data_IF_257169030830
#
_entry.id   IF_257169030830
#
_cell.length_a   1.000
_cell.length_b   1.000
_cell.length_c   1.000
_cell.angle_alpha   90.00
_cell.angle_beta   90.00
_cell.angle_gamma   90.00
#
_symmetry.space_group_name_H-M   'P 1'
#
loop_
_entity.id
_entity.type
_entity.pdbx_description
1 polymer ?
#
# COMPACT_ATOMS: atom_id res chain seq x y z
N UNK A 1 -64.90 -56.80 -31.06
CA UNK A 1 -63.82 -56.40 -31.31
C UNK A 1 -63.74 -54.78 -30.62
N UNK A 2 -62.69 -54.49 -30.68
CA UNK A 2 -61.85 -53.69 -29.65
C UNK A 2 -61.93 -52.30 -30.12
N UNK A 3 -61.89 -51.29 -29.25
CA UNK A 3 -60.65 -50.47 -29.25
C UNK A 3 -60.98 -49.63 -27.56
N UNK A 4 -59.66 -49.40 -27.04
CA UNK A 4 -59.09 -48.54 -25.78
C UNK A 4 -59.18 -47.60 -25.93
N UNK A 5 -59.55 -47.16 -24.63
CA UNK A 5 -59.59 -45.81 -23.84
C UNK A 5 -58.14 -45.08 -23.61
N UNK A 6 -57.11 -44.58 -24.51
CA UNK A 6 -55.98 -43.92 -24.03
C UNK A 6 -56.10 -42.60 -23.12
N UNK A 7 -55.59 -42.81 -22.55
CA UNK A 7 -55.21 -41.75 -21.11
C UNK A 7 -53.97 -40.93 -21.82
N UNK A 8 -54.11 -40.08 -22.13
CA UNK A 8 -52.87 -39.45 -22.84
C UNK A 8 -52.06 -38.43 -21.76
N UNK A 9 -51.35 -38.96 -21.19
CA UNK A 9 -50.32 -38.57 -20.25
C UNK A 9 -49.51 -37.12 -20.44
N UNK A 10 -49.91 -35.84 -19.94
CA UNK A 10 -49.18 -34.54 -20.74
C UNK A 10 -47.74 -34.74 -19.26
N UNK A 11 -46.44 -35.54 -19.87
CA UNK A 11 -45.21 -35.19 -19.64
C UNK A 11 -44.99 -33.34 -19.69
N UNK A 12 -44.89 -33.00 -18.45
CA UNK A 12 -44.55 -31.64 -17.94
C UNK A 12 -43.09 -31.82 -18.13
N UNK A 13 -42.44 -31.27 -18.70
CA UNK A 13 -41.32 -31.15 -18.94
C UNK A 13 -40.42 -29.82 -17.65
N UNK A 14 -40.28 -30.42 -16.35
CA UNK A 14 -39.42 -29.03 -15.95
C UNK A 14 -38.08 -29.05 -16.19
N UNK A 15 -37.82 -27.52 -16.46
CA UNK A 15 -36.47 -26.38 -16.76
C UNK A 15 -36.10 -26.15 -15.53
N UNK A 16 -35.17 -26.98 -14.89
CA UNK A 16 -34.74 -26.93 -13.41
C UNK A 16 -33.12 -25.60 -13.95
N UNK A 17 -34.13 -24.30 -13.60
CA UNK A 17 -32.98 -23.42 -13.93
C UNK A 17 -32.03 -23.22 -12.34
N UNK A 18 -30.96 -23.67 -12.98
CA UNK A 18 -29.77 -23.57 -11.41
C UNK A 18 -30.09 -22.21 -11.61
N UNK A 19 -30.00 -21.51 -10.30
CA UNK A 19 -29.86 -20.21 -9.61
C UNK A 19 -28.31 -20.53 -9.23
N UNK A 20 -27.31 -19.13 -10.05
CA UNK A 20 -26.80 -18.97 -10.25
C UNK A 20 -26.62 -18.11 -9.39
N UNK A 21 -26.34 -18.55 -8.21
CA UNK A 21 -25.74 -17.96 -7.20
C UNK A 21 -24.89 -16.28 -7.08
N UNK A 22 -25.49 -15.39 -7.37
CA UNK A 22 -24.80 -13.99 -7.27
C UNK A 22 -23.92 -13.79 -6.02
N UNK A 23 -22.31 -14.32 -6.12
CA UNK A 23 -21.83 -13.80 -4.99
C UNK A 23 -21.91 -12.10 -4.98
N UNK A 24 -22.00 -11.27 -4.66
CA UNK A 24 -22.28 -9.85 -4.50
C UNK A 24 -20.75 -9.45 -3.89
N UNK A 25 -20.53 -8.13 -4.47
CA UNK A 25 -19.28 -7.34 -3.79
C UNK A 25 -19.96 -6.37 -3.44
N UNK A 26 -19.54 -5.92 -2.39
CA UNK A 26 -19.93 -4.55 -1.42
C UNK A 26 -18.64 -3.61 -1.64
N UNK A 27 -18.87 -2.63 -2.54
CA UNK A 27 -18.65 -1.41 -2.76
C UNK A 27 -18.04 -0.41 -2.33
N UNK A 28 -16.87 0.16 -1.27
CA UNK A 28 -16.96 1.33 -0.68
C UNK A 28 -16.13 2.43 -1.39
N UNK A 29 -16.97 3.25 -1.75
CA UNK A 29 -15.89 4.61 -2.46
C UNK A 29 -14.84 5.12 -1.17
N UNK A 30 -13.80 6.16 -2.13
CA UNK A 30 -12.65 6.81 -1.63
C UNK A 30 -12.09 5.94 -1.08
N UNK A 31 -11.91 5.10 -0.77
CA UNK A 31 -10.98 4.17 0.44
C UNK A 31 -10.18 3.00 -0.39
N UNK A 32 -8.80 3.04 0.55
CA UNK A 32 -8.12 1.55 -0.46
C UNK A 32 -7.62 1.06 1.20
N UNK A 33 -7.25 -0.24 0.72
CA UNK A 33 -6.27 -1.53 2.12
C UNK A 33 -5.03 -1.20 0.62
N UNK A 34 -4.07 -0.96 1.01
CA UNK A 34 -2.67 -0.91 0.71
C UNK A 34 -1.80 -2.33 0.85
N UNK A 35 -1.48 -2.74 -0.37
CA UNK A 35 -0.71 -3.87 -0.57
C UNK A 35 -1.43 -5.10 -1.13
N UNK A 36 -0.69 -5.96 -0.93
CA UNK A 36 -1.36 -7.16 -1.18
C UNK A 36 -2.13 -7.27 -2.53
N UNK A 37 -1.23 -7.13 -3.70
CA UNK A 37 -2.14 -7.03 -4.87
C UNK A 37 -1.21 -7.89 -6.17
N UNK A 38 -2.07 -9.40 -6.08
CA UNK A 38 -2.36 -10.25 -6.77
C UNK A 38 -2.11 -10.33 -8.18
N UNK A 39 -2.62 -9.09 -8.51
CA UNK A 39 -3.06 -8.92 -10.73
C UNK A 39 -3.91 -7.97 -10.43
N UNK A 40 -3.99 -7.76 -12.04
CA UNK A 40 -4.35 -6.33 -12.62
C UNK A 40 -5.18 -6.91 -13.96
N UNK A 41 -6.43 -6.25 -13.65
CA UNK A 41 -7.34 -6.33 -14.98
C UNK A 41 -7.83 -5.09 -15.38
N UNK A 42 -8.54 -4.82 -16.34
CA UNK A 42 -8.98 -3.49 -16.89
C UNK A 42 -10.79 -3.38 -17.11
N UNK A 43 -10.70 -2.46 -16.27
CA UNK A 43 -12.68 -2.81 -16.22
C UNK A 43 -12.64 -0.83 -16.17
N UNK A 44 -14.14 -0.91 -17.31
CA UNK A 44 -14.18 0.45 -17.29
C UNK A 44 -15.77 1.00 -16.20
N UNK A 45 -15.80 -0.08 -15.15
CA UNK A 45 -17.10 0.10 -14.13
C UNK A 45 -16.54 -0.85 -12.86
N UNK A 46 -15.93 0.26 -11.35
CA UNK A 46 -15.81 -0.37 -10.55
C UNK A 46 -16.27 -2.21 -10.24
N UNK A 47 -18.03 -2.13 -10.58
CA UNK A 47 -18.87 -3.46 -10.10
C UNK A 47 -18.47 -4.52 -10.71
N UNK A 48 -17.27 -4.34 -12.32
CA UNK A 48 -17.10 -5.39 -12.94
C UNK A 48 -15.78 -6.09 -12.49
N UNK A 49 -14.83 -5.60 -11.28
CA UNK A 49 -13.60 -5.99 -10.68
C UNK A 49 -14.50 -7.50 -10.03
N UNK A 50 -15.49 -7.27 -9.32
CA UNK A 50 -16.35 -8.28 -8.46
C UNK A 50 -15.91 -9.80 -9.51
N UNK A 51 -16.39 -9.62 -11.00
CA UNK A 51 -16.03 -10.91 -11.53
C UNK A 51 -14.81 -11.78 -11.63
N UNK A 52 -13.74 -10.15 -11.75
CA UNK A 52 -12.47 -10.44 -12.14
C UNK A 52 -11.95 -11.22 -10.81
N UNK A 53 -12.31 -10.76 -9.63
CA UNK A 53 -11.73 -11.20 -8.19
C UNK A 53 -12.54 -12.51 -7.34
N UNK A 54 -13.35 -12.91 -8.37
CA UNK A 54 -14.06 -13.93 -8.15
C UNK A 54 -13.11 -14.95 -9.35
N UNK A 55 -12.83 -14.57 -9.95
CA UNK A 55 -12.22 -15.29 -10.85
C UNK A 55 -10.74 -15.95 -10.72
N UNK A 56 -10.36 -15.05 -10.04
CA UNK A 56 -9.14 -15.33 -9.89
C UNK A 56 -8.78 -16.04 -8.70
N UNK A 57 -7.92 -16.87 -7.79
CA UNK A 57 -7.98 -17.63 -6.86
C UNK A 57 -7.04 -16.97 -6.02
N UNK A 58 -7.36 -17.05 -4.81
CA UNK A 58 -7.03 -16.42 -3.62
C UNK A 58 -7.55 -14.90 -3.73
N UNK A 59 -8.01 -14.36 -4.31
CA UNK A 59 -8.39 -13.08 -4.47
C UNK A 59 -9.80 -12.70 -3.48
N UNK A 60 -9.78 -12.15 -2.20
CA UNK A 60 -11.13 -11.41 -1.30
C UNK A 60 -11.19 -10.01 -1.62
N UNK A 61 -11.07 -9.20 -2.00
CA UNK A 61 -11.18 -7.82 -2.56
C UNK A 61 -10.24 -7.27 -3.42
N UNK A 62 -10.72 -6.19 -3.66
CA UNK A 62 -10.32 -5.51 -4.93
C UNK A 62 -10.20 -3.85 -4.73
N UNK A 63 -9.31 -3.08 -5.41
CA UNK A 63 -9.36 -1.72 -5.60
C UNK A 63 -9.91 -1.11 -6.98
N UNK A 64 -10.72 -0.57 -7.49
CA UNK A 64 -10.56 -0.19 -8.63
C UNK A 64 -10.50 1.30 -8.88
N UNK A 65 -9.12 1.71 -9.93
CA UNK A 65 -9.69 3.20 -10.21
C UNK A 65 -8.78 3.25 -11.48
N UNK A 66 -9.46 4.01 -11.90
CA UNK A 66 -9.07 5.11 -12.97
C UNK A 66 -8.88 3.73 -14.36
N UNK A 67 -10.11 2.32 -14.14
CA UNK A 67 -10.03 1.85 -15.05
C UNK A 67 -9.70 0.64 -15.20
N UNK A 68 -8.50 0.39 -13.56
CA UNK A 68 -7.78 -0.61 -13.22
C UNK A 68 -8.30 -1.01 -12.05
N UNK A 69 -8.67 -2.39 -12.06
CA UNK A 69 -9.04 -3.51 -10.97
C UNK A 69 -7.84 -4.20 -10.08
N UNK A 70 -7.19 -3.97 -9.13
CA UNK A 70 -6.55 -4.19 -8.38
C UNK A 70 -6.67 -5.28 -7.46
N UNK A 71 -6.09 -6.58 -7.83
CA UNK A 71 -7.43 -7.74 -7.33
C UNK A 71 -6.15 -8.07 -5.97
N UNK A 72 -6.69 -8.47 -5.41
CA UNK A 72 -6.00 -8.28 -3.40
C UNK A 72 -6.53 -9.61 -2.41
N UNK A 73 -5.72 -10.39 -1.97
CA UNK A 73 -5.39 -11.74 -1.68
C UNK A 73 -5.50 -11.46 -0.13
N UNK A 74 -5.31 -10.06 0.87
CA UNK A 74 -5.42 -9.59 1.94
C UNK A 74 -5.68 -8.27 2.44
N UNK A 75 -6.48 -8.13 3.65
CA UNK A 75 -7.17 -6.69 3.66
C UNK A 75 -5.82 -6.17 4.78
N UNK A 76 -5.40 -4.81 4.32
CA UNK A 76 -4.22 -4.28 5.49
C UNK A 76 -4.98 -3.78 6.73
N UNK A 77 -4.65 -3.49 7.48
CA UNK A 77 -5.54 -3.66 8.62
C UNK A 77 -5.60 -2.07 8.97
N UNK A 78 -5.41 -1.34 8.15
CA UNK A 78 -5.45 0.53 7.78
C UNK A 78 -6.43 0.51 6.90
N UNK A 79 -7.08 1.12 7.15
CA UNK A 79 -8.43 1.99 5.35
C UNK A 79 -7.26 2.88 5.27
N UNK A 80 -6.99 3.58 3.68
CA UNK A 80 -6.83 4.67 3.22
C UNK A 80 -7.46 5.42 2.94
N UNK A 81 -7.21 7.22 2.92
CA UNK A 81 -8.45 7.89 1.77
C UNK A 81 -7.64 7.69 0.31
N UNK A 82 -8.47 7.90 -0.75
CA UNK A 82 -8.83 7.69 -2.44
C UNK A 82 -9.77 7.62 -2.99
N UNK A 83 -9.47 9.04 -3.16
CA UNK A 83 -10.41 10.22 -3.87
C UNK A 83 -10.85 9.24 -4.94
N UNK A 84 -11.50 8.66 -5.73
CA UNK A 84 -12.41 8.39 -7.06
C UNK A 84 -12.04 7.06 -7.02
N UNK A 85 -11.63 6.24 -6.14
CA UNK A 85 -11.05 4.98 -6.22
C UNK A 85 -12.41 3.93 -5.62
N UNK A 86 -12.56 2.66 -5.98
CA UNK A 86 -13.40 2.05 -5.04
C UNK A 86 -13.28 0.64 -4.95
N UNK A 87 -13.66 0.35 -3.44
CA UNK A 87 -13.09 -0.63 -2.94
C UNK A 87 -13.79 -1.91 -3.25
N UNK A 88 -13.98 -2.75 -3.40
CA UNK A 88 -14.72 -4.05 -3.38
C UNK A 88 -14.30 -5.47 -2.65
N UNK A 89 -15.59 -6.12 -1.70
CA UNK A 89 -15.05 -7.11 -0.91
C UNK A 89 -15.89 -7.98 -1.57
N UNK A 90 -15.05 -9.26 -1.74
CA UNK A 90 -15.98 -10.58 -2.03
C UNK A 90 -16.88 -11.07 -0.87
N UNK A 91 -18.53 -10.87 -1.19
CA UNK A 91 -19.52 -11.45 0.00
C UNK A 91 -19.36 -13.03 -0.03
N UNK A 92 -19.50 -14.01 0.67
CA UNK A 92 -20.01 -14.97 0.99
C UNK A 92 -21.40 -14.89 1.60
N UNK A 93 -22.58 -15.22 0.98
CA UNK A 93 -23.83 -15.19 1.65
C UNK A 93 -24.04 -15.49 2.80
N UNK A 94 -25.20 -14.66 2.90
CA UNK A 94 -24.71 -14.20 4.90
C UNK A 94 -26.10 -15.56 5.31
N UNK A 95 -25.55 -15.43 6.64
CA UNK A 95 -26.13 -16.25 7.67
C UNK A 95 -26.31 -15.49 8.52
N UNK A 96 -27.26 -14.87 8.92
CA UNK A 96 -27.12 -14.04 10.85
C UNK A 96 -26.87 -12.70 10.87
N UNK A 97 -27.86 -11.76 10.78
CA UNK A 97 -27.55 -10.69 11.73
C UNK A 97 -27.12 -10.82 13.04
N UNK A 98 -25.60 -10.65 13.20
CA UNK A 98 -24.97 -10.37 14.69
C UNK A 98 -25.13 -8.57 14.54
N UNK A 99 -25.95 -7.83 15.67
CA UNK A 99 -25.63 -6.60 15.28
C UNK A 99 -24.41 -5.86 15.62
N UNK A 100 -24.24 -4.71 14.25
CA UNK A 100 -22.93 -3.84 14.45
C UNK A 100 -22.64 -3.62 16.22
N UNK A 101 -21.46 -3.42 16.32
CA UNK A 101 -21.03 -2.60 17.36
C UNK A 101 -21.43 -1.28 17.86
N UNK A 102 -22.97 -0.85 18.26
CA UNK A 102 -23.12 1.04 18.25
C UNK A 102 -21.99 1.08 18.89
N UNK A 103 -21.35 2.37 18.38
CA UNK A 103 -19.97 3.29 18.96
C UNK A 103 -20.84 3.70 20.03
N UNK A 104 -21.10 4.10 21.64
CA UNK A 104 -21.62 4.45 22.02
C UNK A 104 -20.52 5.82 22.19
N UNK A 105 -21.40 7.09 22.36
CA UNK A 105 -20.33 7.94 22.57
C UNK A 105 -19.37 7.69 23.55
N UNK A 106 -17.75 7.41 23.94
CA UNK A 106 -17.30 7.62 25.02
C UNK A 106 -17.21 8.70 25.76
N UNK A 107 -17.61 9.01 26.62
CA UNK A 107 -17.24 10.04 27.81
C UNK A 107 -15.53 10.23 27.61
N UNK A 108 -15.31 11.57 27.97
CA UNK A 108 -13.89 12.37 27.88
C UNK A 108 -13.19 11.15 29.04
N UNK A 109 -11.97 11.35 28.10
CA UNK A 109 -10.95 10.10 29.27
C UNK A 109 -10.52 11.29 30.58
N UNK A 110 -10.88 10.80 31.68
CA UNK A 110 -10.56 11.46 33.53
C UNK A 110 -9.05 11.13 33.36
N UNK A 111 -8.33 12.20 33.10
CA UNK A 111 -7.00 12.00 33.72
C UNK A 111 -6.64 11.67 34.78
N UNK A 112 -5.80 10.61 35.00
CA UNK A 112 -5.22 10.24 36.30
C UNK A 112 -4.27 11.37 36.67
N UNK A 113 -4.08 11.98 37.46
CA UNK A 113 -2.83 12.51 38.00
C UNK A 113 -1.79 11.88 37.49
N UNK A 114 -0.55 12.47 37.24
CA UNK A 114 0.97 12.61 36.79
C UNK A 114 1.49 12.01 38.16
N UNK A 115 1.47 10.62 37.99
CA UNK A 115 2.69 9.57 38.62
C UNK A 115 4.35 10.34 38.23
N UNK A 116 4.97 10.99 39.20
CA UNK A 116 6.30 11.54 38.48
C UNK A 116 7.17 10.29 38.23
N UNK A 117 7.44 9.61 37.22
CA UNK A 117 8.93 8.63 36.63
C UNK A 117 9.72 9.86 36.24
N UNK A 118 10.88 9.53 37.08
CA UNK A 118 11.74 10.34 36.71
C UNK A 118 12.37 9.77 35.30
N UNK A 119 12.45 10.98 34.21
CA UNK A 119 12.77 10.50 33.02
C UNK A 119 14.02 10.45 33.07
N UNK A 120 14.44 9.42 32.36
CA UNK A 120 16.15 9.38 31.81
C UNK A 120 16.16 10.06 30.51
N UNK A 121 17.42 10.82 30.30
CA UNK A 121 17.46 11.84 29.39
C UNK A 121 17.15 10.83 28.02
N UNK A 122 15.88 11.32 27.03
CA UNK A 122 15.75 11.32 26.06
C UNK A 122 17.04 11.22 24.74
N UNK A 123 17.79 10.62 24.42
CA UNK A 123 18.51 10.62 23.59
C UNK A 123 18.22 11.39 22.37
N UNK A 124 18.69 12.76 22.41
CA UNK A 124 18.22 13.48 21.23
C UNK A 124 19.12 13.55 20.20
N UNK A 125 18.34 12.04 19.02
CA UNK A 125 19.43 12.05 18.14
C UNK A 125 19.06 13.11 16.76
N UNK A 126 20.00 13.81 16.71
CA UNK A 126 20.52 14.78 16.15
C UNK A 126 20.24 14.05 14.64
N UNK A 127 19.57 14.80 13.82
CA UNK A 127 19.01 14.71 12.25
C UNK A 127 20.27 15.35 11.40
N UNK A 128 21.49 14.23 10.82
CA UNK A 128 22.44 14.66 10.02
C UNK A 128 22.36 13.39 9.07
N UNK A 129 21.94 14.02 8.10
CA UNK A 129 21.92 12.96 6.92
C UNK A 129 23.37 13.00 6.30
N UNK A 130 24.06 11.66 5.95
CA UNK A 130 25.25 11.21 5.61
C UNK A 130 25.22 10.88 4.16
N UNK A 131 26.53 10.78 3.47
CA UNK A 131 26.47 10.14 2.24
C UNK A 131 26.37 8.42 2.29
N UNK A 132 25.76 7.95 1.39
CA UNK A 132 25.94 6.29 1.56
C UNK A 132 27.15 5.79 2.04
N UNK A 133 28.07 5.95 1.24
CA UNK A 133 29.23 5.54 1.44
C UNK A 133 30.00 6.13 2.78
N UNK A 134 30.01 7.39 3.25
CA UNK A 134 29.77 7.93 4.78
C UNK A 134 29.29 7.21 6.12
N UNK A 135 28.46 6.33 5.33
CA UNK A 135 27.39 6.02 6.85
C UNK A 135 28.62 4.25 7.07
N UNK A 136 28.30 4.00 8.52
CA UNK A 136 29.23 3.00 9.44
C UNK A 136 27.69 1.79 8.74
N UNK A 137 28.67 0.18 8.30
CA UNK A 137 27.97 -0.85 8.56
C UNK A 137 26.74 -1.10 9.00
N UNK A 138 26.84 -0.72 10.94
CA UNK A 138 25.34 -0.56 11.72
C UNK A 138 24.34 0.33 11.07
N UNK A 139 24.71 1.80 10.75
CA UNK A 139 23.65 2.35 10.18
C UNK A 139 22.88 2.13 8.62
N UNK A 140 24.03 1.68 8.12
CA UNK A 140 23.05 0.75 6.43
C UNK A 140 22.35 -0.43 7.08
N UNK A 141 22.78 -1.35 7.92
CA UNK A 141 22.25 -2.03 8.38
C UNK A 141 20.51 -1.75 8.96
N UNK A 142 20.88 -0.62 9.53
CA UNK A 142 19.49 0.07 10.40
C UNK A 142 18.70 0.58 9.41
N UNK A 143 19.31 1.27 8.72
CA UNK A 143 18.41 1.97 7.31
C UNK A 143 17.74 0.75 6.45
N UNK A 144 18.46 -0.36 5.93
CA UNK A 144 17.83 -1.17 5.30
C UNK A 144 16.79 -2.03 6.13
N UNK A 145 17.31 -2.57 6.97
CA UNK A 145 16.13 -2.99 8.09
C UNK A 145 14.95 -2.33 7.78
N UNK A 146 15.15 -1.01 8.38
CA UNK A 146 13.86 -0.18 8.63
C UNK A 146 12.97 0.15 7.07
N UNK A 147 13.78 0.24 6.27
CA UNK A 147 12.94 0.18 4.59
C UNK A 147 12.31 -1.29 4.14
N UNK A 148 12.87 -2.47 4.52
CA UNK A 148 12.32 -4.11 4.55
C UNK A 148 10.74 -3.98 5.35
N UNK A 149 11.10 -3.31 6.86
CA UNK A 149 10.10 -3.28 7.67
C UNK A 149 8.70 -2.45 7.50
N UNK A 150 9.35 -1.48 6.62
CA UNK A 150 8.19 -0.09 5.76
C UNK A 150 7.42 -0.81 4.83
N UNK A 151 7.73 -1.49 3.37
CA UNK A 151 7.99 -2.46 2.99
C UNK A 151 6.50 -3.25 3.41
N UNK A 152 7.52 -4.17 4.00
CA UNK A 152 6.10 -5.41 4.68
C UNK A 152 5.24 -4.68 5.24
N UNK A 153 5.19 -3.78 5.99
CA UNK A 153 3.97 -2.97 6.48
C UNK A 153 2.99 -2.13 5.62
N UNK A 154 3.47 -2.31 4.18
CA UNK A 154 2.72 -1.20 2.94
C UNK A 154 3.14 -0.09 3.23
N UNK A 155 3.68 0.64 3.98
CA UNK A 155 3.75 1.82 4.39
C UNK A 155 4.58 2.75 3.35
N UNK A 156 6.19 1.78 2.60
CA UNK A 156 6.92 2.40 1.57
C UNK A 156 6.07 2.43 0.53
N UNK A 157 5.04 1.74 0.19
CA UNK A 157 3.53 1.64 -1.05
C UNK A 157 2.83 2.99 -0.71
N UNK A 158 2.75 3.37 0.19
CA UNK A 158 2.40 4.72 0.63
C UNK A 158 2.33 5.62 0.10
N UNK A 159 4.21 5.91 0.12
CA UNK A 159 5.09 6.98 0.11
C UNK A 159 5.18 6.92 -1.65
N UNK A 160 5.33 5.83 -2.08
CA UNK A 160 5.02 5.71 -3.92
C UNK A 160 3.55 6.53 -4.29
N UNK A 161 2.59 5.82 -3.47
CA UNK A 161 1.18 6.58 -3.95
C UNK A 161 1.32 7.99 -3.65
N UNK A 162 1.51 8.45 -2.55
CA UNK A 162 1.48 9.97 -2.50
C UNK A 162 2.47 10.48 -3.41
N UNK A 163 3.44 10.39 -3.76
CA UNK A 163 3.92 10.35 -5.21
C UNK A 163 3.88 11.51 -6.59
N UNK A 164 2.80 9.82 -6.78
CA UNK A 164 2.31 9.35 -7.91
C UNK A 164 0.68 9.86 -8.01
N UNK A 165 0.00 9.95 -7.52
CA UNK A 165 -1.49 10.53 -6.94
C UNK A 165 -1.34 11.46 -7.76
N UNK A 166 -2.37 12.33 -8.78
CA UNK A 166 -2.38 13.10 -9.77
C UNK A 166 -2.36 14.37 -9.23
N UNK A 167 -3.38 14.59 -8.31
CA UNK A 167 -3.44 16.15 -7.52
C UNK A 167 -1.41 16.01 -6.78
N UNK A 168 -1.03 14.66 -5.82
CA UNK A 168 -0.09 15.03 -5.35
C UNK A 168 1.08 15.84 -6.33
N UNK A 169 1.09 14.61 -7.12
CA UNK A 169 2.22 14.57 -8.53
C UNK A 169 2.28 15.92 -8.92
N UNK A 170 1.10 16.85 -9.60
CA UNK A 170 0.55 17.97 -10.00
C UNK A 170 1.41 19.17 -8.99
N UNK A 171 1.27 18.72 -7.67
CA UNK A 171 1.42 19.73 -6.72
C UNK A 171 3.27 19.83 -6.99
N UNK A 172 3.12 18.57 -6.95
CA UNK A 172 5.02 18.62 -6.68
C UNK A 172 6.24 18.57 -7.90
N UNK A 173 5.47 18.53 -9.46
CA UNK A 173 6.47 19.00 -10.40
C UNK A 173 5.73 19.95 -10.96
N UNK A 174 6.64 19.90 -11.97
CA UNK A 174 6.51 21.73 -12.94
C UNK A 174 5.46 22.74 -12.26
N UNK A 175 6.17 23.28 -11.41
CA UNK A 175 6.12 24.25 -10.38
C UNK A 175 6.91 24.87 -9.56
N UNK A 176 6.53 25.85 -9.37
CA UNK A 176 7.81 26.85 -8.44
C UNK A 176 7.98 25.92 -6.89
N UNK A 177 6.85 25.27 -6.81
CA UNK A 177 7.36 24.39 -5.23
C UNK A 177 8.15 23.11 -5.17
N UNK A 178 8.16 22.38 -6.43
CA UNK A 178 9.42 21.36 -6.63
C UNK A 178 10.41 21.11 -5.27
N UNK A 179 11.27 21.87 -4.99
CA UNK A 179 12.15 21.63 -3.79
C UNK A 179 11.48 21.43 -2.47
N UNK A 180 10.53 22.63 -2.08
CA UNK A 180 9.91 22.46 -0.99
C UNK A 180 9.17 21.08 -0.75
N UNK A 181 8.34 20.84 -1.50
CA UNK A 181 7.46 19.69 -1.56
C UNK A 181 7.78 18.53 -1.52
N UNK A 182 9.54 18.09 -2.20
CA UNK A 182 10.13 17.14 -2.50
C UNK A 182 11.05 16.89 -0.66
N UNK A 183 11.33 18.40 -0.16
CA UNK A 183 12.17 17.95 0.82
C UNK A 183 10.97 17.80 2.00
N UNK A 184 9.84 18.01 1.97
CA UNK A 184 8.42 17.79 2.89
C UNK A 184 8.62 16.51 3.06
N UNK A 185 8.22 15.69 1.81
CA UNK A 185 8.22 14.38 1.40
C UNK A 185 9.40 13.62 2.18
N UNK A 186 10.36 14.30 1.68
CA UNK A 186 11.44 13.23 2.21
C UNK A 186 11.61 13.38 4.02
N UNK A 187 11.21 14.52 4.29
CA UNK A 187 10.60 14.89 6.00
C UNK A 187 9.91 13.78 6.51
N UNK A 188 8.95 13.64 5.94
CA UNK A 188 7.88 12.75 6.10
C UNK A 188 8.22 11.29 5.98
N UNK A 189 8.73 10.41 5.22
CA UNK A 189 9.27 9.61 5.41
C UNK A 189 10.33 9.15 6.17
N UNK A 190 11.59 10.18 6.50
CA UNK A 190 12.05 9.92 7.41
C UNK A 190 11.56 9.77 8.81
N UNK A 191 10.11 10.46 9.39
CA UNK A 191 9.69 9.91 9.88
C UNK A 191 8.59 8.90 10.46
N UNK A 192 8.37 8.72 9.22
CA UNK A 192 7.28 6.97 8.88
C UNK A 192 8.51 5.90 9.22
N UNK A 193 10.20 5.77 8.86
CA UNK A 193 11.31 5.00 9.20
C UNK A 193 10.91 5.12 11.09
N UNK A 194 11.51 6.28 11.49
CA UNK A 194 11.48 6.81 12.99
C UNK A 194 10.39 6.23 13.58
N UNK A 195 9.03 5.77 13.19
CA UNK A 195 8.42 5.52 13.34
C UNK A 195 7.96 4.37 14.14
N UNK A 196 8.79 3.06 13.47
CA UNK A 196 8.62 1.55 12.87
C UNK A 196 9.20 1.14 14.40
N UNK A 197 9.59 1.88 15.47
CA UNK A 197 10.39 1.27 17.20
C UNK A 197 11.36 1.82 17.43
N UNK A 198 11.74 1.56 18.64
CA UNK A 198 12.67 2.33 19.11
C UNK A 198 14.46 1.85 18.72
N UNK A 199 14.47 1.27 17.47
CA UNK A 199 15.98 0.85 16.86
C UNK A 199 15.89 1.86 15.72
N UNK A 200 14.84 2.43 15.17
CA UNK A 200 14.64 3.47 14.35
C UNK A 200 14.94 4.11 14.25
N UNK A 201 14.37 5.07 16.23
CA UNK A 201 14.03 6.43 16.27
C UNK A 201 15.02 7.32 15.97
N UNK A 202 16.34 6.83 15.75
CA UNK A 202 17.53 7.89 15.12
C UNK A 202 17.88 7.90 13.86
N UNK A 203 16.86 7.02 13.08
CA UNK A 203 17.31 6.86 11.91
C UNK A 203 17.24 8.22 10.84
N UNK A 204 18.38 7.83 9.50
CA UNK A 204 18.10 8.98 9.12
C UNK A 204 18.40 9.07 7.89
N UNK A 205 17.66 9.30 7.12
CA UNK A 205 17.94 8.96 5.47
C UNK A 205 19.62 9.69 4.62
N UNK A 206 20.35 8.60 3.91
CA UNK A 206 21.31 8.97 3.33
C UNK A 206 20.74 9.70 2.26
N UNK A 207 21.67 10.01 1.47
CA UNK A 207 21.85 9.95 0.38
C UNK A 207 23.12 9.68 -0.67
N UNK A 208 22.97 9.47 -1.69
CA UNK A 208 23.94 9.06 -2.90
C UNK A 208 24.75 10.26 -3.25
N UNK A 209 25.57 10.62 -3.43
CA UNK A 209 26.86 11.78 -3.71
C UNK A 209 26.85 11.64 -5.10
N UNK A 210 25.70 11.77 -6.03
CA UNK A 210 26.04 11.85 -7.41
C UNK A 210 27.10 12.66 -8.03
N UNK A 211 27.86 13.48 -7.05
CA UNK A 211 28.13 14.93 -8.19
C UNK A 211 29.78 14.41 -8.12
N UNK A 212 29.74 13.34 -7.05
CA UNK A 212 31.12 12.89 -6.33
C UNK A 212 31.71 12.15 -6.93
N UNK A 213 30.58 10.87 -7.07
CA UNK A 213 30.60 10.06 -8.52
C UNK A 213 31.11 10.03 -9.65
N UNK A 214 29.95 11.20 -10.44
CA UNK A 214 30.30 11.79 -11.48
C UNK A 214 31.78 12.23 -11.33
N UNK A 215 32.34 13.20 -11.00
CA UNK A 215 33.44 13.79 -11.12
C UNK A 215 34.36 12.71 -11.27
N UNK A 216 34.75 11.52 -10.50
CA UNK A 216 35.73 10.39 -10.13
C UNK A 216 35.39 9.40 -11.41
N UNK A 217 33.86 9.10 -12.07
CA UNK A 217 34.05 9.15 -13.44
C UNK A 217 34.78 9.76 -14.44
N UNK A 218 34.65 11.28 -14.30
CA UNK A 218 35.04 12.13 -15.62
C UNK A 218 36.87 12.63 -14.72
N UNK A 219 37.26 11.34 -13.70
CA UNK A 219 38.41 12.42 -13.17
C UNK A 219 39.63 11.94 -14.53
N UNK A 220 40.82 12.52 -14.67
CA UNK A 220 41.78 12.25 -15.83
C UNK A 220 42.89 11.93 -15.06
N UNK A 221 43.11 11.82 -13.81
CA UNK A 221 43.71 11.37 -12.92
C UNK A 221 44.75 10.24 -12.85
N UNK A 222 43.21 9.23 -12.95
CA UNK A 222 43.70 8.00 -12.79
C UNK A 222 43.05 6.96 -14.10
N UNK A 223 43.20 6.99 -15.17
CA UNK A 223 43.05 6.15 -16.27
C UNK A 223 42.61 4.55 -16.13
N UNK A 224 43.07 3.94 -15.56
CA UNK A 224 43.66 2.89 -15.14
C UNK A 224 41.99 2.31 -13.73
N UNK A 225 42.02 3.27 -12.90
CA UNK A 225 41.38 3.11 -12.03
C UNK A 225 40.03 3.94 -11.75
N UNK A 226 39.70 4.60 -13.11
CA UNK A 226 38.24 4.87 -13.16
C UNK A 226 37.04 4.02 -13.50
N UNK A 227 35.84 4.14 -12.55
CA UNK A 227 34.66 3.71 -12.94
C UNK A 227 34.10 3.65 -14.21
N UNK A 228 33.75 2.32 -14.88
CA UNK A 228 32.98 2.53 -16.40
C UNK A 228 31.58 3.09 -16.56
N UNK A 229 30.99 3.56 -15.09
CA UNK A 229 29.88 4.04 -15.22
C UNK A 229 29.24 4.16 -14.20
N UNK A 230 28.50 5.00 -13.60
CA UNK A 230 28.04 5.82 -12.38
C UNK A 230 27.62 4.84 -11.43
N UNK A 231 27.17 3.62 -11.87
CA UNK A 231 26.84 2.24 -10.75
C UNK A 231 28.38 1.71 -10.79
N UNK A 232 29.21 1.72 -10.76
CA UNK A 232 30.44 0.92 -10.31
C UNK A 232 31.11 2.38 -9.68
N UNK A 233 30.98 3.73 -10.01
CA UNK A 233 31.53 4.50 -8.87
C UNK A 233 30.67 4.77 -7.61
N UNK A 234 29.54 4.78 -7.63
CA UNK A 234 28.27 4.76 -6.30
C UNK A 234 28.64 3.25 -5.98
N UNK A 235 29.42 3.00 -4.66
CA UNK A 235 29.45 1.75 -4.12
C UNK A 235 28.02 1.29 -3.51
N UNK A 236 27.45 0.81 -4.27
CA UNK A 236 25.97 0.67 -3.72
C UNK A 236 26.33 -0.91 -3.42
N UNK A 237 26.79 -1.39 -2.82
CA UNK A 237 26.92 -2.82 -1.86
C UNK A 237 27.56 -3.26 -2.98
#
# INVERSE_FOLDING_TARGET
>A
MNLRLTLALVASAFLSSSVVEAQTCSLTPDVVYLGNTIGQTQQTNPSACCADCQKTPGCILFRWTNGICYLKNAQAPIASPDAGSFTGFIQSKPSGTTPQPTLAPTAKPVTPAPTSVTSAPIPTCARVRKSWEAMTTTEKDTYLSAIALAMDNGMYQKFVWVHQETMSNREAHRTCVFLFWHRKFLLAFENMLRSLGDRYKCVTLPYWDYVQDYSSMQSPQSPTSRCQNIEACSKTA
#
